data_IF_994749609215
#
_entry.id   IF_994749609215
#
_cell.length_a   1.000
_cell.length_b   1.000
_cell.length_c   1.000
_cell.angle_alpha   90.00
_cell.angle_beta   90.00
_cell.angle_gamma   90.00
#
_symmetry.space_group_name_H-M   'P 1'
#
loop_
_entity.id
_entity.type
_entity.pdbx_description
1 polymer ?
#
# COMPACT_ATOMS: atom_id res chain seq x y z
N UNK A 1 -13.66 6.19 -1.68
CA UNK A 1 -12.99 5.45 -1.48
C UNK A 1 -12.53 4.31 -2.82
N UNK A 2 -11.63 4.73 -3.54
CA UNK A 2 -11.68 3.65 -4.74
C UNK A 2 -10.86 2.44 -4.18
N UNK A 3 -11.69 1.20 -4.61
CA UNK A 3 -10.98 -0.02 -4.43
C UNK A 3 -9.54 -0.30 -5.58
N UNK A 4 -8.49 -0.40 -4.60
CA UNK A 4 -7.67 -1.03 -5.91
C UNK A 4 -7.05 -1.90 -5.35
N UNK A 5 -5.96 -2.96 -5.91
CA UNK A 5 -5.85 -4.28 -6.08
C UNK A 5 -4.15 -3.82 -6.29
N UNK A 6 -3.40 -4.79 -6.03
CA UNK A 6 -2.21 -4.82 -6.27
C UNK A 6 -1.61 -6.67 -6.27
N UNK A 7 -0.25 -6.57 -6.41
CA UNK A 7 0.01 -8.19 -6.04
C UNK A 7 1.46 -7.59 -5.11
N UNK A 8 1.03 -8.76 -4.17
CA UNK A 8 1.59 -9.53 -2.81
C UNK A 8 2.98 -9.55 -3.15
N UNK A 9 4.52 -8.86 -2.80
CA UNK A 9 5.62 -9.15 -3.32
C UNK A 9 6.00 -10.34 -2.32
N UNK A 10 5.57 -10.40 -1.11
CA UNK A 10 6.03 -11.67 -0.29
C UNK A 10 5.31 -12.98 -0.57
N UNK A 11 3.91 -13.50 -1.06
CA UNK A 11 3.36 -14.47 -1.35
C UNK A 11 2.61 -14.81 -2.92
N UNK A 12 3.07 -13.33 -3.29
CA UNK A 12 2.52 -13.72 -4.96
C UNK A 12 1.15 -13.56 -5.43
N UNK A 13 0.22 -13.07 -3.99
CA UNK A 13 -1.10 -13.04 -4.19
C UNK A 13 -1.83 -11.79 -4.52
N UNK A 14 -2.63 -12.24 -5.10
CA UNK A 14 -3.51 -10.45 -5.57
C UNK A 14 -4.61 -10.36 -4.04
N UNK A 15 -3.14 -8.78 -3.55
CA UNK A 15 -4.22 -8.25 -2.49
C UNK A 15 -5.24 -6.66 -3.04
N UNK A 16 -6.13 -7.11 -2.42
CA UNK A 16 -7.14 -5.89 -2.72
C UNK A 16 -7.16 -4.67 -1.21
N UNK A 17 -7.50 -3.73 -1.39
CA UNK A 17 -7.19 -2.85 -0.25
C UNK A 17 -7.81 -1.29 -0.76
N UNK A 18 -8.47 -0.54 0.18
CA UNK A 18 -9.00 0.78 0.08
C UNK A 18 -7.94 1.84 0.35
N UNK A 19 -7.84 3.29 -0.50
CA UNK A 19 -7.11 3.82 0.02
C UNK A 19 -7.21 5.14 -0.30
N UNK A 20 -6.92 6.31 0.18
CA UNK A 20 -7.81 7.26 -0.15
C UNK A 20 -6.70 8.86 0.78
N UNK A 21 -6.77 9.47 -0.27
CA UNK A 21 -5.94 11.00 0.27
C UNK A 21 -5.46 11.50 1.89
N UNK A 22 -6.11 10.48 2.92
CA UNK A 22 -6.22 10.81 3.88
C UNK A 22 -5.22 10.10 4.66
N UNK A 23 -5.03 9.03 3.94
CA UNK A 23 -4.42 7.97 4.36
C UNK A 23 -2.54 8.00 3.33
N UNK A 24 -2.58 8.77 3.17
CA UNK A 24 -1.19 9.42 1.91
C UNK A 24 -0.78 11.04 2.53
N UNK A 25 0.20 11.17 2.58
CA UNK A 25 1.20 12.71 2.84
C UNK A 25 0.71 13.16 1.09
N UNK A 26 -0.08 14.00 0.87
CA UNK A 26 -0.36 14.42 -0.45
C UNK A 26 0.86 15.78 -1.22
N UNK A 27 1.38 16.05 0.56
CA UNK A 27 2.80 16.85 0.31
C UNK A 27 3.48 16.63 -0.40
N UNK A 28 4.10 15.03 -0.38
CA UNK A 28 4.87 14.28 -0.51
C UNK A 28 5.26 13.20 -1.66
N UNK A 29 5.07 13.76 -3.03
CA UNK A 29 4.31 12.21 -4.10
C UNK A 29 6.26 11.67 -4.38
N UNK A 30 6.69 10.66 -4.86
CA UNK A 30 5.36 9.62 -4.97
C UNK A 30 5.58 9.24 -2.83
N UNK A 31 3.91 9.21 -2.33
CA UNK A 31 4.05 9.10 -0.86
C UNK A 31 4.16 7.33 -0.82
N UNK A 32 4.84 7.28 0.27
CA UNK A 32 4.97 6.00 0.92
C UNK A 32 3.70 5.40 1.64
N UNK A 33 3.33 3.96 1.31
CA UNK A 33 2.28 3.45 1.78
C UNK A 33 2.14 1.81 2.32
N UNK A 34 2.20 1.86 3.60
CA UNK A 34 2.10 0.08 4.12
C UNK A 34 0.92 -0.78 3.78
N UNK A 35 0.74 -1.26 3.13
CA UNK A 35 -0.33 -2.49 2.98
C UNK A 35 0.14 -3.34 3.58
N UNK A 36 -0.36 -4.03 5.05
CA UNK A 36 -0.77 -5.41 5.90
C UNK A 36 -1.77 -6.14 5.06
N UNK A 37 -0.56 -7.78 4.38
CA UNK A 37 -1.81 -8.32 3.83
C UNK A 37 -2.48 -9.40 5.01
N UNK A 38 -3.17 -8.75 5.53
CA UNK A 38 -3.99 -9.41 6.84
C UNK A 38 -4.99 -10.75 6.53
N UNK A 39 -5.22 -11.18 5.31
CA UNK A 39 -5.64 -12.33 4.83
C UNK A 39 -4.82 -13.40 4.98
N UNK A 40 -5.23 -14.93 5.36
CA UNK A 40 -4.65 -15.60 5.29
C UNK A 40 -2.75 -16.56 5.41
N UNK A 41 -2.80 -15.72 4.33
CA UNK A 41 -1.44 -16.18 3.22
C UNK A 41 -0.15 -15.88 3.66
N UNK A 42 -0.01 -14.41 4.25
CA UNK A 42 1.47 -13.72 4.11
C UNK A 42 1.28 -13.49 6.12
N UNK A 43 0.73 -12.01 6.29
CA UNK A 43 0.80 -11.48 7.08
C UNK A 43 1.91 -10.53 7.61
N UNK A 44 2.61 -10.01 6.18
CA UNK A 44 3.45 -8.93 5.98
C UNK A 44 2.89 -8.12 5.32
N UNK A 45 4.01 -6.95 5.96
CA UNK A 45 3.68 -5.80 5.60
C UNK A 45 4.37 -5.42 4.11
N UNK A 46 3.72 -4.93 3.30
CA UNK A 46 4.62 -4.27 2.12
C UNK A 46 4.42 -2.95 1.87
N UNK A 47 5.72 -2.78 1.14
CA UNK A 47 5.60 -0.78 1.26
C UNK A 47 5.24 -0.32 -0.42
N UNK A 48 4.30 0.59 -0.32
CA UNK A 48 4.16 0.73 -2.18
C UNK A 48 3.99 1.92 -1.58
N UNK A 49 3.84 2.34 -3.06
CA UNK A 49 4.35 4.02 -3.54
C UNK A 49 3.51 4.58 -4.26
N UNK A 50 2.44 5.92 -3.98
CA UNK A 50 1.38 6.30 -4.07
C UNK A 50 1.35 7.45 -5.04
N UNK A 51 1.30 7.83 -6.07
CA UNK A 51 1.27 9.50 -7.51
C UNK A 51 0.16 9.90 -6.74
N UNK A 52 -0.01 11.27 -7.00
CA UNK A 52 -0.75 12.30 -6.93
C UNK A 52 -2.06 11.62 -7.64
N UNK A 53 -1.97 10.93 -8.63
CA UNK A 53 -3.48 10.13 -9.41
C UNK A 53 -3.85 9.48 -8.51
N UNK A 54 -3.35 8.27 -7.39
CA UNK A 54 -3.69 7.38 -6.55
C UNK A 54 -3.34 6.20 -7.07
N UNK A 55 -2.25 6.69 -8.18
CA UNK A 55 -1.74 5.10 -8.90
C UNK A 55 -0.81 4.00 -7.82
N UNK A 56 -0.70 3.12 -7.54
CA UNK A 56 0.17 2.65 -6.42
C UNK A 56 1.20 1.48 -7.30
N UNK A 57 2.52 1.64 -6.82
CA UNK A 57 3.22 0.76 -7.68
C UNK A 57 4.39 0.01 -6.54
N UNK A 58 4.40 -0.88 -6.49
CA UNK A 58 5.41 -1.74 -5.86
C UNK A 58 6.58 -1.18 -6.14
N UNK A 59 7.75 -1.09 -4.94
CA UNK A 59 9.03 -0.20 -4.83
C UNK A 59 9.68 -0.88 -4.11
N UNK A 60 10.34 -1.90 -3.98
CA UNK A 60 11.09 -2.45 -3.06
C UNK A 60 12.75 -1.71 -2.62
N UNK A 61 12.02 -0.56 -1.61
CA UNK A 61 12.27 0.37 -0.83
C UNK A 61 12.34 0.17 0.17
N UNK A 62 13.83 -0.22 1.21
CA UNK A 62 13.82 0.32 2.64
C UNK A 62 12.76 0.92 3.42
N UNK A 63 11.94 0.55 4.24
CA UNK A 63 10.52 1.46 4.76
C UNK A 63 11.40 2.86 4.86
N UNK A 64 10.88 3.72 3.74
CA UNK A 64 10.91 5.25 4.00
C UNK A 64 10.16 5.68 5.69
N UNK A 65 10.84 6.56 6.48
CA UNK A 65 9.92 7.51 7.45
C UNK A 65 8.79 8.23 6.59
N UNK A 66 7.48 8.08 6.06
CA UNK A 66 6.66 9.24 5.52
C UNK A 66 5.23 8.49 5.15
N UNK A 67 4.70 7.43 5.55
CA UNK A 67 3.61 6.93 5.20
C UNK A 67 2.95 7.28 6.26
N UNK A 68 1.37 7.51 6.38
CA UNK A 68 0.86 7.94 7.69
C UNK A 68 0.18 7.11 8.13
N UNK A 69 -0.71 5.83 7.09
CA UNK A 69 -1.33 5.28 7.79
C UNK A 69 -0.53 3.68 7.49
N UNK A 70 -0.80 2.82 8.12
CA UNK A 70 -0.70 0.92 7.83
C UNK A 70 -2.35 0.83 6.94
N UNK A 71 -2.66 0.64 5.78
CA UNK A 71 -3.41 -0.25 5.28
C UNK A 71 -3.78 -1.23 5.38
N UNK A 72 -5.09 -1.96 5.68
CA UNK A 72 -5.52 -3.51 5.78
C UNK A 72 -5.90 -4.03 4.67
N UNK A 73 -5.44 -5.00 4.07
CA UNK A 73 -6.00 -5.84 2.44
C UNK A 73 -7.67 -6.25 2.97
N UNK A 74 -8.50 -5.93 2.45
CA UNK A 74 -10.37 -6.52 2.35
C UNK A 74 -10.13 -7.69 1.26
N UNK A 75 -10.61 -8.44 1.89
CA UNK A 75 -10.67 -9.99 1.22
C UNK A 75 -11.26 -9.78 -0.19
#
# INVERSE_FOLDING_TARGET
MPLRFNTCPHCGERIIFRISTDDIDTSKYPAPVYILHDDDSCGKTSTFFVDSLLFVSYKELEKKPGAIKTIKTTK
#
